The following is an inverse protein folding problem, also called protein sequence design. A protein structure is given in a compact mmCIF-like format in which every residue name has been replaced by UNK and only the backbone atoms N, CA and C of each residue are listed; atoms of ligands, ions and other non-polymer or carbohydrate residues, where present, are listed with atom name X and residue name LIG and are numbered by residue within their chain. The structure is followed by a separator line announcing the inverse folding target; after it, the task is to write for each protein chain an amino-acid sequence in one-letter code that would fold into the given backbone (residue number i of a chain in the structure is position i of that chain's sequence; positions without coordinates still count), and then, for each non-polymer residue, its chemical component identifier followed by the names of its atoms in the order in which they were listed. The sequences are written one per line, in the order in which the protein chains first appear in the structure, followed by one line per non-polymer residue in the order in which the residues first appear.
data_IF_184768500816
#
_entry.id   IF_184768500816
#
_cell.length_a   1.000
_cell.length_b   1.000
_cell.length_c   1.000
_cell.angle_alpha   90.00
_cell.angle_beta   90.00
_cell.angle_gamma   90.00
#
_symmetry.space_group_name_H-M   'P 1'
#
loop_
_entity.id
_entity.type
_entity.pdbx_description
1 polymer ?
#
# COMPACT_ATOMS: atom_id res chain seq x y z
N UNK A 1 -55.21 19.79 13.44
CA UNK A 1 -55.13 20.41 11.97
C UNK A 1 -53.83 21.29 10.78
N UNK A 2 -53.91 20.68 9.81
CA UNK A 2 -52.83 20.70 9.01
C UNK A 2 -53.27 22.11 8.00
N UNK A 3 -52.14 23.08 8.23
CA UNK A 3 -52.44 24.07 7.67
C UNK A 3 -51.70 24.02 6.05
N UNK A 4 -52.81 24.52 5.40
CA UNK A 4 -52.35 24.37 3.47
C UNK A 4 -51.04 25.05 3.12
N UNK A 5 -50.30 25.03 3.07
CA UNK A 5 -48.81 25.62 2.40
C UNK A 5 -49.36 26.21 1.06
N UNK A 6 -48.95 27.71 1.07
CA UNK A 6 -49.27 28.34 0.23
C UNK A 6 -48.64 28.31 -1.16
N UNK A 7 -49.00 28.60 -2.28
CA UNK A 7 -48.22 28.62 -3.69
C UNK A 7 -47.11 29.70 -3.39
N UNK A 8 -47.64 30.41 -3.04
CA UNK A 8 -46.36 31.91 -2.66
C UNK A 8 -45.56 31.58 -1.86
N UNK A 9 -45.67 30.45 -0.78
CA UNK A 9 -44.31 30.00 -0.07
C UNK A 9 -43.82 29.03 -0.87
N UNK A 10 -43.94 28.45 -1.31
CA UNK A 10 -43.39 27.30 -2.48
C UNK A 10 -42.74 27.94 -3.36
N UNK A 11 -42.96 29.48 -3.46
CA UNK A 11 -41.93 30.26 -5.44
C UNK A 11 -41.07 30.61 -4.09
N UNK A 12 -41.11 31.19 -3.09
CA UNK A 12 -39.59 31.85 -2.61
C UNK A 12 -38.90 30.73 -1.81
N UNK A 13 -39.22 29.59 -1.74
CA UNK A 13 -38.43 28.60 -1.00
C UNK A 13 -37.35 27.81 -1.63
N UNK A 14 -37.47 27.66 -2.95
CA UNK A 14 -36.87 26.72 -4.24
C UNK A 14 -36.08 27.84 -5.11
N UNK A 15 -35.60 28.96 -5.15
CA UNK A 15 -34.00 29.47 -5.30
C UNK A 15 -32.78 29.05 -4.46
N UNK A 16 -32.21 28.46 -4.31
CA UNK A 16 -31.25 27.61 -4.09
C UNK A 16 -30.30 29.04 -4.18
N UNK A 17 -29.42 29.32 -3.27
CA UNK A 17 -28.42 30.02 -3.38
C UNK A 17 -27.25 29.31 -4.06
N UNK A 18 -26.71 30.29 -5.39
CA UNK A 18 -26.10 29.18 -5.85
C UNK A 18 -24.67 29.05 -5.07
N UNK A 19 -24.44 27.75 -5.18
CA UNK A 19 -23.74 26.94 -4.49
C UNK A 19 -22.02 27.76 -5.12
N UNK A 20 -21.45 28.34 -4.00
CA UNK A 20 -20.18 29.43 -4.44
C UNK A 20 -19.20 27.92 -5.22
N UNK A 21 -18.71 28.74 -6.21
CA UNK A 21 -17.65 28.01 -6.54
C UNK A 21 -16.42 28.22 -5.43
N UNK A 22 -16.34 27.06 -4.96
CA UNK A 22 -15.04 27.37 -3.67
C UNK A 22 -14.19 26.94 -4.13
N UNK A 23 -13.33 27.09 -4.21
CA UNK A 23 -11.86 26.23 -4.40
C UNK A 23 -11.63 24.94 -3.64
N UNK A 24 -11.43 24.19 -4.40
CA UNK A 24 -11.28 22.54 -3.40
C UNK A 24 -10.65 22.69 -2.45
N UNK A 25 -10.90 22.49 -1.28
CA UNK A 25 -10.19 22.83 0.46
C UNK A 25 -10.15 22.08 1.22
N UNK A 26 -9.22 21.46 1.96
CA UNK A 26 -9.07 20.87 3.46
C UNK A 26 -9.54 22.26 4.72
N UNK A 27 -9.19 23.10 4.49
CA UNK A 27 -9.37 24.37 5.27
C UNK A 27 -11.06 25.22 5.60
N UNK A 28 -11.87 24.79 4.64
CA UNK A 28 -13.32 25.54 4.69
C UNK A 28 -14.57 24.61 4.51
N UNK A 29 -15.04 24.73 4.94
CA UNK A 29 -16.33 23.31 4.32
C UNK A 29 -16.83 23.40 3.04
N UNK A 30 -17.03 24.45 2.41
CA UNK A 30 -17.76 24.35 1.34
C UNK A 30 -16.34 23.83 0.44
N UNK A 31 -15.09 24.35 0.29
CA UNK A 31 -14.42 23.40 0.05
C UNK A 31 -13.83 21.57 -0.08
N UNK A 32 -14.35 21.65 1.34
CA UNK A 32 -14.11 20.61 1.65
C UNK A 32 -15.30 19.33 0.72
N UNK A 33 -16.56 20.38 0.55
CA UNK A 33 -17.74 19.47 0.23
C UNK A 33 -17.32 19.39 -1.49
N UNK A 34 -16.62 20.16 -2.00
CA UNK A 34 -16.36 20.37 -3.39
C UNK A 34 -15.23 19.16 -3.74
N UNK A 35 -13.83 19.13 -2.46
CA UNK A 35 -13.15 18.05 -2.46
C UNK A 35 -13.83 16.71 -2.50
N UNK A 36 -14.82 16.67 -1.80
CA UNK A 36 -15.42 15.15 -1.32
C UNK A 36 -16.17 14.76 -2.58
N UNK A 37 -16.98 15.34 -3.17
CA UNK A 37 -17.50 15.01 -4.40
C UNK A 37 -16.63 14.66 -5.78
N UNK A 38 -15.64 15.35 -5.67
CA UNK A 38 -14.47 15.17 -6.88
C UNK A 38 -13.99 13.82 -6.36
N UNK A 39 -13.87 13.90 -5.40
CA UNK A 39 -12.87 12.05 -4.91
C UNK A 39 -13.87 10.94 -4.95
N UNK A 40 -15.32 11.44 -4.90
CA UNK A 40 -16.69 9.96 -4.74
C UNK A 40 -16.53 10.01 -6.46
N UNK A 41 -16.54 11.16 -6.93
CA UNK A 41 -16.46 10.84 -8.36
C UNK A 41 -14.87 10.14 -9.12
N UNK A 42 -13.82 10.17 -8.62
CA UNK A 42 -12.57 9.66 -8.75
C UNK A 42 -12.81 8.45 -8.37
N UNK A 43 -13.16 7.88 -7.26
CA UNK A 43 -13.48 6.11 -6.84
C UNK A 43 -14.18 5.64 -7.03
N UNK A 44 -15.10 6.20 -8.23
CA UNK A 44 -15.93 5.27 -9.51
C UNK A 44 -15.31 5.19 -10.73
N UNK A 45 -13.74 5.91 -10.73
CA UNK A 45 -13.05 5.16 -11.94
C UNK A 45 -12.41 4.47 -12.20
N UNK A 46 -12.47 3.59 -13.04
CA UNK A 46 -11.63 2.24 -13.24
C UNK A 46 -10.36 2.94 -13.67
N UNK A 47 -9.83 4.08 -14.32
CA UNK A 47 -8.82 4.38 -14.93
C UNK A 47 -7.72 4.60 -13.67
N UNK A 48 -8.91 4.48 -12.02
CA UNK A 48 -8.23 5.20 -11.23
C UNK A 48 -7.41 4.27 -10.41
N UNK A 49 -6.45 3.75 -9.56
CA UNK A 49 -6.03 2.55 -9.28
C UNK A 49 -6.81 2.31 -7.86
N UNK A 50 -6.30 0.56 -7.75
CA UNK A 50 -7.64 0.17 -6.84
C UNK A 50 -7.61 0.84 -5.59
N UNK A 51 -6.22 0.90 -5.10
CA UNK A 51 -5.83 1.48 -3.69
C UNK A 51 -6.98 2.92 -3.60
N UNK A 52 -7.21 3.39 -4.68
CA UNK A 52 -7.64 4.85 -4.87
C UNK A 52 -9.58 4.60 -5.08
N UNK A 53 -10.14 3.76 -5.28
CA UNK A 53 -11.21 2.68 -5.83
C UNK A 53 -11.84 2.83 -4.42
N UNK A 54 -13.47 2.94 -4.75
CA UNK A 54 -14.27 2.41 -3.89
C UNK A 54 -14.64 1.25 -3.50
N UNK A 55 -14.55 0.29 -4.63
CA UNK A 55 -14.30 -1.00 -4.52
C UNK A 55 -13.05 -1.33 -5.19
N UNK A 56 -12.55 -2.71 -4.50
CA UNK A 56 -11.19 -3.48 -5.11
C UNK A 56 -12.22 -4.57 -5.46
N UNK A 57 -11.23 -5.24 -6.63
CA UNK A 57 -11.19 -6.37 -7.62
C UNK A 57 -11.23 -7.74 -6.53
N UNK A 58 -11.94 -8.66 -6.37
CA UNK A 58 -11.59 -9.96 -5.69
C UNK A 58 -10.98 -11.13 -6.57
N UNK A 59 -9.49 -11.58 -6.76
CA UNK A 59 -9.52 -12.35 -7.77
C UNK A 59 -9.29 -13.83 -7.29
N UNK A 60 -9.54 -15.00 -7.93
CA UNK A 60 -8.86 -16.09 -8.15
C UNK A 60 -8.91 -16.68 -9.21
N UNK A 61 -7.47 -17.33 -8.90
CA UNK A 61 -6.81 -17.71 -10.34
C UNK A 61 -7.10 -17.34 -10.96
N UNK A 62 -6.59 -16.09 -11.22
CA UNK A 62 -6.69 -14.59 -12.19
C UNK A 62 -7.58 -13.82 -12.73
N UNK A 63 -8.74 -14.25 -12.25
CA UNK A 63 -9.85 -13.90 -12.51
C UNK A 63 -10.64 -13.27 -11.73
N UNK A 64 -11.86 -12.27 -12.22
CA UNK A 64 -12.44 -11.24 -10.80
C UNK A 64 -13.25 -12.11 -10.81
N UNK A 65 -13.27 -12.49 -9.54
CA UNK A 65 -14.86 -13.31 -9.03
C UNK A 65 -15.86 -12.32 -8.25
N UNK A 66 -15.56 -11.34 -7.63
CA UNK A 66 -16.16 -10.10 -6.52
C UNK A 66 -15.67 -8.91 -6.61
N UNK A 67 -16.42 -7.97 -6.06
CA UNK A 67 -16.05 -6.70 -5.10
C UNK A 67 -16.30 -7.05 -4.16
N UNK A 68 -15.13 -6.12 -3.32
CA UNK A 68 -15.27 -5.97 -1.80
C UNK A 68 -15.29 -4.11 -1.23
N UNK A 69 -16.11 -3.67 -0.65
CA UNK A 69 -16.30 -2.00 -0.63
C UNK A 69 -14.26 -1.83 0.17
N UNK A 70 -14.27 -0.58 -0.43
CA UNK A 70 -12.59 -0.30 -0.22
C UNK A 70 -13.13 1.03 0.48
N UNK A 71 -12.75 0.79 2.42
CA UNK A 71 -13.21 2.07 3.15
C UNK A 71 -11.50 3.22 3.20
N UNK A 72 -11.23 2.85 2.50
CA UNK A 72 -9.75 3.15 2.75
C UNK A 72 -9.92 4.57 1.34
N UNK A 73 -10.26 3.77 0.37
CA UNK A 73 -10.66 4.24 -1.44
C UNK A 73 -10.80 5.77 -1.46
N UNK A 74 -11.87 6.71 -0.49
CA UNK A 74 -12.50 7.45 -0.45
C UNK A 74 -11.66 8.59 0.13
N UNK A 75 -11.18 8.25 1.26
CA UNK A 75 -9.97 9.23 2.27
C UNK A 75 -8.47 9.07 1.63
N UNK A 76 -8.37 8.61 0.53
CA UNK A 76 -7.10 8.27 -0.53
C UNK A 76 -7.52 9.49 -1.25
N UNK A 77 -8.20 9.28 -2.24
CA UNK A 77 -8.73 10.02 -3.08
C UNK A 77 -8.98 11.71 -2.67
N UNK A 78 -9.13 12.28 -1.51
CA UNK A 78 -9.00 13.32 -0.61
C UNK A 78 -7.77 13.62 -0.55
N UNK A 79 -6.64 13.07 -0.01
CA UNK A 79 -5.67 12.80 0.49
C UNK A 79 -4.99 13.08 -0.61
N UNK A 80 -4.87 12.20 -2.19
CA UNK A 80 -4.21 13.16 -3.47
C UNK A 80 -4.71 13.93 -3.94
N UNK A 81 -5.93 14.42 -3.81
CA UNK A 81 -6.01 15.45 -4.15
C UNK A 81 -5.67 16.60 -3.98
N UNK A 82 -5.71 16.67 -2.44
CA UNK A 82 -5.20 17.40 -1.42
C UNK A 82 -3.20 17.69 -1.49
N UNK A 83 -2.60 16.84 -2.17
CA UNK A 83 -1.25 16.05 -2.40
C UNK A 83 -0.68 17.20 -3.91
N UNK A 84 -2.08 16.79 -4.73
CA UNK A 84 -1.84 17.02 -5.87
C UNK A 84 -2.30 18.86 -6.35
N UNK A 85 -2.76 19.26 -5.62
CA UNK A 85 -3.06 20.87 -5.39
C UNK A 85 -1.51 21.37 -4.79
N UNK A 86 -1.36 21.02 -3.83
CA UNK A 86 0.21 20.97 -2.97
C UNK A 86 1.25 21.26 -3.93
N UNK A 87 1.61 20.26 -4.73
CA UNK A 87 2.33 20.16 -6.25
C UNK A 87 1.92 21.31 -7.53
N UNK A 88 0.59 21.86 -7.48
CA UNK A 88 0.20 22.59 -8.71
C UNK A 88 0.19 21.11 -9.95
N UNK A 89 -0.06 19.36 -9.60
CA UNK A 89 0.27 18.50 -10.59
C UNK A 89 -1.20 18.09 -10.37
N UNK A 90 -1.52 17.10 -11.75
CA UNK A 90 -2.64 16.75 -12.01
C UNK A 90 -3.33 15.81 -10.82
N UNK A 91 -4.30 15.60 -10.68
CA UNK A 91 -4.68 14.84 -9.73
C UNK A 91 -4.62 13.35 -10.36
N UNK A 92 -4.78 12.77 -11.22
CA UNK A 92 -4.98 11.17 -12.01
C UNK A 92 -2.97 11.24 -12.29
N UNK A 93 -2.38 12.20 -12.62
CA UNK A 93 -0.65 11.51 -12.63
C UNK A 93 -0.31 11.37 -10.88
N UNK A 94 -1.09 12.05 -10.07
CA UNK A 94 -0.54 12.14 -8.55
C UNK A 94 -1.03 10.68 -8.31
N UNK A 95 -2.09 9.85 -8.84
CA UNK A 95 -2.93 8.97 -8.19
C UNK A 95 -2.14 7.45 -8.68
N UNK A 96 -1.97 7.62 -9.81
CA UNK A 96 -1.33 6.78 -10.66
C UNK A 96 0.65 6.52 -9.77
N UNK A 97 0.91 7.51 -9.38
CA UNK A 97 2.72 7.26 -9.03
C UNK A 97 2.50 7.39 -7.53
N UNK A 98 1.63 7.66 -6.88
CA UNK A 98 1.55 7.53 -5.31
C UNK A 98 0.67 6.53 -4.93
N UNK A 99 1.72 5.51 -3.93
CA UNK A 99 1.52 4.22 -3.51
C UNK A 99 1.32 4.12 -1.66
N UNK A 100 0.20 3.20 -1.61
CA UNK A 100 0.50 3.15 -0.07
C UNK A 100 1.10 1.86 0.07
N UNK A 101 2.21 1.63 0.58
CA UNK A 101 3.04 0.22 1.39
C UNK A 101 2.83 0.58 2.92
N UNK A 102 2.12 -0.65 3.22
CA UNK A 102 1.63 -0.79 4.86
C UNK A 102 1.83 0.83 5.33
N UNK A 103 0.63 1.73 4.61
CA UNK A 103 -0.02 2.87 5.64
C UNK A 103 1.36 3.95 5.05
N UNK A 104 2.36 3.12 4.65
CA UNK A 104 3.61 4.48 4.20
C UNK A 104 2.84 5.32 2.69
N UNK A 105 2.75 6.49 2.33
CA UNK A 105 2.32 6.82 1.12
C UNK A 105 4.16 7.52 0.32
N UNK A 106 4.34 6.85 -0.92
CA UNK A 106 5.42 6.56 -1.35
C UNK A 106 5.60 6.55 -2.89
N UNK A 107 6.17 7.61 -3.39
CA UNK A 107 6.09 8.09 -5.16
C UNK A 107 6.71 6.83 -5.82
N UNK A 108 6.41 6.69 -6.99
CA UNK A 108 7.30 5.71 -7.65
C UNK A 108 9.26 6.33 -8.21
N UNK A 109 9.79 5.80 -8.37
CA UNK A 109 11.18 5.93 -8.74
C UNK A 109 11.02 7.37 -10.35
N UNK A 110 9.91 6.35 -10.94
CA UNK A 110 9.57 7.13 -12.31
C UNK A 110 9.05 8.30 -12.31
N UNK A 111 8.38 9.10 -11.33
CA UNK A 111 7.57 9.99 -10.65
C UNK A 111 8.64 10.86 -10.67
N UNK A 112 9.53 10.74 -9.27
CA UNK A 112 10.61 11.29 -9.19
C UNK A 112 11.43 11.89 -10.46
N UNK A 113 12.11 10.73 -11.10
CA UNK A 113 12.54 11.27 -12.21
C UNK A 113 11.66 12.22 -13.30
N UNK A 114 10.66 12.23 -13.28
CA UNK A 114 9.71 12.95 -14.14
C UNK A 114 9.46 14.40 -13.75
N UNK A 115 9.43 14.75 -12.49
CA UNK A 115 9.41 15.79 -11.44
C UNK A 115 10.13 16.55 -11.12
N UNK A 116 12.02 15.66 -11.59
CA UNK A 116 13.07 16.67 -11.62
C UNK A 116 13.48 17.18 -13.00
N UNK A 117 12.72 16.22 -13.66
CA UNK A 117 12.84 16.45 -15.04
C UNK A 117 12.45 17.68 -15.61
N UNK A 118 11.01 18.02 -15.25
CA UNK A 118 10.19 19.18 -15.44
C UNK A 118 9.97 20.20 -14.48
N UNK A 119 10.68 20.34 -13.33
CA UNK A 119 10.47 20.73 -12.32
C UNK A 119 11.32 22.49 -12.72
N UNK A 120 11.58 22.84 -13.98
CA UNK A 120 12.28 24.01 -14.32
C UNK A 120 13.43 24.61 -14.39
N UNK A 121 14.06 24.20 -12.82
CA UNK A 121 15.41 24.27 -12.47
C UNK A 121 16.35 23.53 -13.17
N UNK A 122 16.77 22.24 -13.47
CA UNK A 122 17.65 21.15 -13.62
C UNK A 122 17.57 20.96 -14.95
N UNK A 123 18.85 20.97 -16.14
CA UNK A 123 18.38 19.81 -17.59
C UNK A 123 17.93 18.47 -16.81
N UNK A 124 17.59 17.63 -17.75
CA UNK A 124 16.98 16.18 -17.69
C UNK A 124 18.38 15.68 -17.10
N UNK A 125 17.73 14.55 -15.86
CA UNK A 125 18.60 14.27 -14.94
C UNK A 125 19.21 12.97 -15.98
N UNK A 126 20.60 12.72 -15.78
CA UNK A 126 21.27 11.70 -16.44
C UNK A 126 21.70 11.05 -15.49
N UNK A 127 22.41 10.01 -15.49
CA UNK A 127 23.04 8.56 -14.74
C UNK A 127 24.78 8.36 -15.52
N UNK A 128 25.73 9.12 -14.42
CA UNK A 128 27.17 7.99 -15.00
C UNK A 128 26.97 6.31 -14.44
N UNK A 129 26.89 5.59 -14.88
CA UNK A 129 27.40 4.06 -14.45
C UNK A 129 28.21 3.17 -14.74
N UNK A 130 28.81 2.51 -13.73
CA UNK A 130 30.14 2.45 -14.22
C UNK A 130 29.85 1.16 -15.20
N UNK A 131 31.51 0.98 -15.56
CA UNK A 131 31.12 -0.99 -16.55
C UNK A 131 30.95 -1.93 -14.96
N UNK A 132 30.72 -3.26 -16.02
CA UNK A 132 30.95 -3.86 -14.99
C UNK A 132 31.96 -4.94 -14.34
N UNK A 133 32.34 -4.37 -13.15
CA UNK A 133 32.81 -5.65 -11.92
C UNK A 133 32.98 -6.84 -12.45
N UNK A 134 34.09 -7.20 -12.10
CA UNK A 134 34.03 -8.92 -12.13
C UNK A 134 32.84 -9.40 -11.54
N UNK A 135 32.18 -10.69 -12.23
CA UNK A 135 30.96 -11.71 -11.25
C UNK A 135 31.68 -12.16 -10.12
N UNK A 136 30.54 -11.68 -9.07
CA UNK A 136 30.78 -12.38 -7.73
C UNK A 136 29.56 -13.34 -7.31
N UNK A 137 29.77 -14.19 -6.55
CA UNK A 137 28.78 -14.91 -6.25
C UNK A 137 28.66 -14.69 -4.65
N UNK A 138 26.88 -13.89 -4.59
CA UNK A 138 26.48 -13.79 -3.38
C UNK A 138 25.62 -14.71 -3.04
N UNK A 139 26.23 -15.64 -1.63
CA UNK A 139 25.27 -16.50 -1.45
C UNK A 139 24.17 -16.42 -0.27
N UNK A 140 22.80 -16.56 -0.37
CA UNK A 140 22.09 -15.85 0.43
C UNK A 140 21.15 -17.16 1.03
N UNK A 141 20.13 -16.85 2.03
CA UNK A 141 19.13 -17.72 2.52
C UNK A 141 17.78 -17.01 1.85
N UNK A 142 17.26 -17.81 1.19
CA UNK A 142 15.80 -17.25 0.32
C UNK A 142 15.30 -18.22 1.34
N UNK A 143 14.03 -17.15 1.68
CA UNK A 143 12.89 -17.43 2.34
C UNK A 143 11.71 -18.42 1.43
N UNK A 144 11.53 -19.72 1.51
CA UNK A 144 10.57 -20.21 0.53
C UNK A 144 9.27 -21.03 1.45
N UNK A 145 8.26 -20.08 0.92
CA UNK A 145 6.64 -20.64 1.44
C UNK A 145 6.76 -22.47 1.36
N UNK A 146 7.07 -23.25 1.94
CA UNK A 146 6.88 -25.19 1.43
C UNK A 146 5.70 -25.60 2.50
N UNK A 147 4.91 -25.83 2.17
CA UNK A 147 3.31 -26.49 2.94
C UNK A 147 2.92 -25.51 4.06
N UNK A 148 2.96 -24.67 4.07
CA UNK A 148 2.49 -23.61 4.83
C UNK A 148 3.78 -23.64 5.97
N UNK A 149 4.45 -23.46 5.58
CA UNK A 149 5.82 -23.39 6.47
C UNK A 149 7.17 -22.51 6.12
N UNK A 150 7.45 -21.85 6.70
CA UNK A 150 8.77 -20.58 6.11
C UNK A 150 9.79 -21.32 6.40
N UNK A 151 10.55 -22.00 5.34
CA UNK A 151 11.53 -22.58 4.86
C UNK A 151 12.62 -21.86 4.58
N UNK A 152 13.97 -22.13 5.17
CA UNK A 152 15.00 -21.02 4.69
C UNK A 152 15.78 -22.13 3.67
N UNK A 153 16.11 -21.59 2.48
CA UNK A 153 17.05 -22.10 1.27
C UNK A 153 18.20 -21.46 0.99
N UNK A 154 19.37 -22.39 0.74
CA UNK A 154 20.09 -21.89 0.47
C UNK A 154 20.65 -21.19 -1.45
N UNK A 155 20.51 -20.06 -1.47
CA UNK A 155 20.09 -19.60 -2.74
C UNK A 155 21.62 -19.40 -3.48
N UNK A 156 22.37 -19.17 -4.63
CA UNK A 156 23.64 -18.31 -5.02
C UNK A 156 23.02 -17.16 -5.94
N UNK A 157 23.33 -16.34 -6.32
CA UNK A 157 23.32 -15.49 -7.41
C UNK A 157 24.57 -14.78 -8.28
N UNK A 158 24.66 -14.52 -9.22
CA UNK A 158 25.91 -13.78 -9.55
C UNK A 158 25.70 -12.52 -9.93
N UNK A 159 26.53 -11.48 -9.58
CA UNK A 159 26.16 -9.77 -9.59
C UNK A 159 27.76 -9.71 -10.15
N UNK A 160 27.29 -8.77 -11.15
CA UNK A 160 28.53 -7.86 -11.56
C UNK A 160 28.41 -6.39 -11.03
N UNK A 161 29.76 -6.49 -9.90
CA UNK A 161 29.36 -4.60 -8.82
C UNK A 161 29.67 -3.96 -10.21
N UNK A 162 28.61 -3.03 -9.75
CA UNK A 162 28.17 -1.63 -10.14
C UNK A 162 28.22 -0.17 -9.66
N UNK A 163 29.13 0.65 -9.95
CA UNK A 163 28.15 2.53 -9.39
C UNK A 163 27.32 2.55 -10.04
N UNK A 164 26.61 3.49 -9.81
CA UNK A 164 25.67 4.40 -10.66
C UNK A 164 25.75 5.40 -9.52
N UNK A 165 25.75 6.95 -10.14
CA UNK A 165 25.85 8.26 -10.14
C UNK A 165 24.47 8.72 -11.12
N UNK A 166 23.30 9.58 -10.17
CA UNK A 166 22.33 10.61 -11.07
C UNK A 166 23.13 11.68 -10.59
N UNK A 167 22.89 12.78 -11.82
CA UNK A 167 24.24 14.15 -11.92
C UNK A 167 22.70 14.77 -13.04
N UNK A 168 22.60 16.45 -13.02
CA UNK A 168 21.89 17.39 -14.05
C UNK A 168 23.20 18.46 -14.31
N UNK A 169 22.43 19.55 -14.86
CA UNK A 169 23.05 20.84 -14.87
C UNK A 169 22.24 21.75 -14.40
N UNK A 170 22.72 22.23 -13.18
CA UNK A 170 21.71 23.51 -12.87
C UNK A 170 21.51 24.72 -13.72
N UNK A 171 20.15 25.24 -14.27
CA UNK A 171 19.83 26.28 -15.53
C UNK A 171 20.48 27.36 -14.88
N UNK A 172 20.08 28.12 -13.44
CA UNK A 172 20.83 29.18 -13.44
C UNK A 172 22.34 29.95 -13.03
N UNK A 173 23.14 28.86 -12.55
CA UNK A 173 24.55 28.76 -12.30
C UNK A 173 25.05 28.46 -13.31
N UNK A 174 24.83 27.40 -14.08
CA UNK A 174 25.21 26.56 -15.32
C UNK A 174 26.35 25.37 -14.56
N UNK A 175 26.34 24.74 -13.11
CA UNK A 175 27.08 23.94 -12.60
C UNK A 175 26.47 22.70 -13.07
N UNK A 176 27.05 22.55 -13.00
CA UNK A 176 26.93 20.48 -12.74
C UNK A 176 26.86 19.72 -11.30
N UNK A 177 25.85 19.41 -11.00
CA UNK A 177 25.29 18.84 -9.67
C UNK A 177 25.27 17.26 -9.88
N UNK A 178 26.08 17.00 -8.94
CA UNK A 178 26.20 15.51 -8.47
C UNK A 178 25.87 14.95 -7.31
N UNK A 179 24.65 13.97 -7.60
CA UNK A 179 24.43 13.17 -6.72
C UNK A 179 25.20 12.36 -5.60
N UNK A 180 24.69 11.46 -4.85
CA UNK A 180 25.21 10.15 -4.04
C UNK A 180 25.65 9.18 -4.86
N UNK A 181 26.63 8.58 -4.90
CA UNK A 181 26.96 7.46 -5.70
C UNK A 181 26.48 6.36 -4.91
N UNK A 182 25.22 5.33 -5.83
CA UNK A 182 24.69 3.67 -5.40
C UNK A 182 25.95 3.11 -5.42
N UNK A 183 26.31 1.58 -5.29
CA UNK A 183 26.66 1.05 -5.61
C UNK A 183 26.08 -0.20 -5.06
N UNK A 184 26.18 -1.32 -6.11
CA UNK A 184 25.83 -3.03 -6.14
C UNK A 184 26.47 -3.83 -4.77
N UNK A 185 27.51 -2.82 -4.51
CA UNK A 185 27.90 -2.98 -2.73
C UNK A 185 27.02 -2.56 -1.45
N UNK A 186 26.57 -1.55 -1.21
CA UNK A 186 25.59 -1.44 -0.63
C UNK A 186 24.54 -1.76 -0.60
N UNK A 187 23.99 -2.26 -1.72
CA UNK A 187 23.09 -3.31 -1.81
C UNK A 187 22.79 -4.42 -1.40
N UNK A 188 24.43 -5.00 -1.07
CA UNK A 188 24.74 -5.93 -0.80
C UNK A 188 24.50 -6.21 0.86
N UNK A 189 25.63 -4.59 1.24
CA UNK A 189 25.19 -4.68 2.76
C UNK A 189 24.30 -4.35 3.68
N UNK A 190 23.36 -3.85 2.88
CA UNK A 190 22.25 -3.08 3.04
C UNK A 190 21.24 -4.83 2.88
N UNK A 191 21.21 -5.78 2.68
CA UNK A 191 20.53 -6.15 2.24
C UNK A 191 19.33 -6.73 1.10
N UNK A 192 19.21 -5.37 0.30
CA UNK A 192 18.11 -5.27 -0.49
C UNK A 192 17.86 -6.17 -1.07
N UNK A 193 19.27 -6.84 -1.80
CA UNK A 193 19.31 -7.99 -2.72
C UNK A 193 19.29 -9.64 -2.41
N UNK A 194 19.06 -9.39 -0.94
CA UNK A 194 18.38 -10.63 -0.52
C UNK A 194 17.00 -11.24 -0.36
N UNK A 195 16.52 -10.52 -0.68
CA UNK A 195 14.70 -10.15 0.23
C UNK A 195 14.33 -11.14 -1.21
N UNK A 196 13.35 -11.60 -0.78
CA UNK A 196 12.34 -12.37 -1.49
C UNK A 196 11.88 -11.43 -2.63
N UNK A 197 11.93 -11.75 -3.67
CA UNK A 197 11.19 -10.93 -4.75
C UNK A 197 12.33 -9.84 -5.43
N UNK A 198 13.31 -9.64 -4.82
CA UNK A 198 13.98 -8.88 -5.12
C UNK A 198 14.69 -8.67 -6.72
N UNK A 199 14.05 -7.26 -6.81
CA UNK A 199 14.04 -6.59 -8.16
C UNK A 199 15.81 -6.04 -8.55
N UNK A 200 16.44 -6.45 -7.63
CA UNK A 200 18.52 -6.38 -7.72
C UNK A 200 18.96 -6.85 -8.37
N UNK A 201 18.64 -8.49 -8.19
CA UNK A 201 18.69 -9.39 -8.57
C UNK A 201 18.51 -9.50 -10.05
N UNK A 202 17.26 -9.26 -10.45
CA UNK A 202 16.83 -9.56 -12.17
C UNK A 202 16.83 -7.73 -12.80
N UNK A 203 17.11 -6.88 -11.89
CA UNK A 203 17.12 -5.55 -12.90
C UNK A 203 17.98 -4.66 -12.30
N UNK A 204 19.38 -4.90 -11.99
CA UNK A 204 19.96 -4.25 -11.10
C UNK A 204 20.41 -3.00 -11.77
N UNK A 205 20.24 -2.79 -13.25
CA UNK A 205 20.84 -1.39 -13.65
C UNK A 205 19.59 -0.21 -13.51
N UNK A 206 18.41 -0.65 -13.55
CA UNK A 206 17.27 0.29 -13.10
C UNK A 206 17.15 0.48 -11.34
N UNK A 207 17.19 -0.46 -10.69
CA UNK A 207 17.13 -0.39 -9.27
C UNK A 207 18.67 0.92 -9.03
N UNK A 208 19.36 0.39 -9.41
CA UNK A 208 20.90 1.32 -9.32
C UNK A 208 20.41 3.08 -9.57
N UNK A 209 19.91 3.29 -10.91
CA UNK A 209 19.10 4.10 -11.54
C UNK A 209 18.32 5.18 -10.83
N UNK A 210 17.33 4.55 -10.32
CA UNK A 210 16.14 4.51 -9.20
C UNK A 210 16.29 5.11 -7.87
N UNK A 211 17.45 4.46 -6.48
CA UNK A 211 18.02 4.80 -6.51
C UNK A 211 18.95 6.01 -5.92
N UNK A 212 19.84 5.98 -7.20
CA UNK A 212 20.38 7.30 -7.29
C UNK A 212 19.68 8.41 -7.73
N UNK A 213 18.45 8.32 -8.33
CA UNK A 213 17.84 9.48 -8.38
C UNK A 213 16.68 9.63 -6.87
N UNK A 214 16.49 9.24 -6.66
CA UNK A 214 15.74 9.17 -5.36
C UNK A 214 16.49 9.96 -4.28
N UNK A 215 18.22 9.59 -4.02
CA UNK A 215 19.31 9.95 -3.19
C UNK A 215 19.77 11.62 -3.88
N UNK A 216 19.56 11.80 -5.60
CA UNK A 216 19.55 13.38 -5.86
C UNK A 216 18.61 14.07 -5.34
N UNK A 217 17.35 13.68 -5.93
CA UNK A 217 15.95 14.26 -5.67
C UNK A 217 16.13 14.87 -3.96
N UNK A 218 16.03 14.41 -3.06
CA UNK A 218 16.50 14.69 -1.44
C UNK A 218 17.51 15.56 -1.32
N UNK A 219 18.94 15.32 -2.37
CA UNK A 219 19.47 16.55 -1.57
C UNK A 219 19.40 17.59 -2.39
N UNK A 220 18.85 17.74 -3.76
CA UNK A 220 18.99 19.05 -4.11
C UNK A 220 17.24 19.86 -4.46
N UNK A 221 16.39 18.91 -4.24
CA UNK A 221 14.89 19.06 -4.74
C UNK A 221 13.73 18.21 -3.72
N UNK A 222 14.16 18.41 -2.30
CA UNK A 222 13.14 17.55 -1.66
C UNK A 222 11.76 18.04 -1.54
N UNK A 223 11.42 19.10 -1.87
CA UNK A 223 10.22 20.06 -1.91
C UNK A 223 9.48 19.28 -3.31
N UNK A 224 9.98 18.54 -4.24
CA UNK A 224 9.21 18.15 -5.51
C UNK A 224 8.76 16.28 -4.60
N UNK A 225 9.76 16.16 -3.95
CA UNK A 225 9.51 14.66 -3.52
C UNK A 225 8.37 14.75 -2.38
N UNK A 226 8.39 15.74 -1.55
CA UNK A 226 7.79 16.58 -0.43
C UNK A 226 7.85 15.69 0.90
N UNK A 227 9.32 14.88 1.11
CA UNK A 227 9.32 14.23 2.07
C UNK A 227 9.44 13.05 1.59
N UNK A 228 8.50 12.20 0.57
CA UNK A 228 8.45 10.63 0.68
C UNK A 228 9.55 10.03 0.03
N UNK A 229 10.19 8.88 0.17
CA UNK A 229 10.42 7.82 -0.45
C UNK A 229 9.84 6.99 -1.75
N UNK A 230 10.53 6.43 -2.44
CA UNK A 230 10.18 5.49 -3.64
C UNK A 230 9.55 4.39 -3.16
N UNK A 231 8.82 3.84 -3.78
CA UNK A 231 8.16 2.55 -3.87
C UNK A 231 9.17 1.58 -3.71
N UNK A 232 10.05 1.62 -4.41
CA UNK A 232 11.45 0.80 -4.63
C UNK A 232 11.78 0.76 -3.40
N UNK A 233 12.58 1.78 -2.87
CA UNK A 233 13.40 1.90 -1.58
C UNK A 233 12.26 1.33 -0.43
N UNK A 234 11.45 1.17 -0.31
CA UNK A 234 10.48 1.38 0.73
C UNK A 234 9.94 -0.41 0.87
N UNK A 235 9.79 -1.23 -0.25
CA UNK A 235 10.05 -2.60 -0.55
C UNK A 235 11.46 -2.91 -0.50
N UNK A 236 12.80 -2.21 -0.30
CA UNK A 236 14.15 -2.99 -0.17
C UNK A 236 14.09 -2.78 1.70
N UNK A 237 13.41 -2.17 2.11
CA UNK A 237 13.19 -2.01 3.92
C UNK A 237 12.22 -3.44 4.20
N UNK A 238 11.34 -3.19 3.39
CA UNK A 238 9.71 -4.00 4.29
C UNK A 238 10.23 -5.83 3.59
N UNK A 239 9.81 -6.43 4.78
CA UNK A 239 10.34 -8.15 4.01
C UNK A 239 9.34 -8.97 3.68
N UNK A 240 8.97 -8.80 2.20
CA UNK A 240 7.61 -9.06 1.24
C UNK A 240 7.37 -10.25 1.63
N UNK A 241 6.61 -10.89 2.43
CA UNK A 241 5.80 -12.03 1.97
C UNK A 241 4.87 -12.42 0.69
N UNK A 242 5.13 -13.77 0.69
CA UNK A 242 4.25 -13.64 -0.16
C UNK A 242 2.02 -13.93 0.17
N UNK A 243 1.26 -13.73 -0.53
CA UNK A 243 -0.24 -13.70 -0.41
C UNK A 243 -0.29 -15.24 -1.01
N UNK A 244 -1.52 -15.75 -0.56
CA UNK A 244 -1.81 -17.40 -1.46
C UNK A 244 -2.32 -17.54 -2.77
N UNK A 245 -2.36 -15.92 -3.04
CA UNK A 245 -3.13 -15.64 -4.59
C UNK A 245 -1.87 -15.53 -5.85
N UNK A 246 -0.73 -15.04 -5.25
CA UNK A 246 0.73 -14.91 -5.92
C UNK A 246 0.56 -13.45 -6.09
N UNK A 247 0.26 -12.93 -5.62
CA UNK A 247 1.30 -11.40 -4.80
C UNK A 247 1.81 -11.53 -4.36
N UNK A 248 2.63 -10.03 -3.59
CA UNK A 248 3.58 -10.16 -2.52
C UNK A 248 2.69 -9.05 -1.62
N UNK A 249 1.99 -9.77 -0.52
CA UNK A 249 1.62 -9.01 0.51
C UNK A 249 2.56 -8.81 1.54
N UNK A 250 2.50 -8.29 2.54
CA UNK A 250 3.50 -7.68 3.46
C UNK A 250 2.52 -7.68 4.84
N UNK A 251 3.15 -8.44 6.04
CA UNK A 251 2.55 -9.05 7.42
C UNK A 251 2.98 -7.50 8.12
N UNK A 252 1.93 -6.09 7.95
CA UNK A 252 2.15 -5.70 8.69
C UNK A 252 2.56 -5.43 10.18
N UNK A 253 2.45 -6.61 10.85
CA UNK A 253 2.58 -6.60 12.43
C UNK A 253 4.05 -6.24 12.81
N UNK A 254 4.96 -7.15 12.02
CA UNK A 254 6.66 -7.35 12.51
C UNK A 254 7.18 -5.92 12.78
N UNK A 255 6.66 -4.53 12.10
CA UNK A 255 7.66 -3.33 12.60
C UNK A 255 6.81 -2.40 12.99
N UNK A 256 5.51 -2.75 13.79
CA UNK A 256 4.41 -1.99 14.41
C UNK A 256 4.87 -1.73 15.68
N UNK A 257 6.38 -0.59 16.56
CA UNK A 257 6.69 -0.61 17.62
C UNK A 257 5.35 0.39 18.10
N UNK A 258 4.45 -0.13 18.78
CA UNK A 258 2.92 0.04 19.51
C UNK A 258 2.21 0.65 18.54
N UNK A 259 1.18 0.30 17.64
CA UNK A 259 0.11 0.80 17.13
C UNK A 259 -0.81 1.74 17.99
N UNK A 260 -1.29 3.12 17.29
CA UNK A 260 -2.26 3.47 18.04
C UNK A 260 -3.24 2.65 18.00
N UNK A 261 -3.91 2.40 19.49
CA UNK A 261 -5.31 1.66 19.25
C UNK A 261 -6.60 1.86 18.24
N UNK A 262 -7.21 1.93 18.32
CA UNK A 262 -8.61 2.69 17.36
C UNK A 262 -9.08 2.97 18.78
N UNK A 263 -10.11 4.27 18.67
CA UNK A 263 -10.19 4.96 19.25
C UNK A 263 -11.39 3.89 19.98
N UNK A 264 -11.42 3.43 21.91
CA UNK A 264 -12.19 2.91 22.71
C UNK A 264 -13.79 3.32 22.08
N UNK A 265 -14.64 2.38 21.78
CA UNK A 265 -16.47 3.10 21.42
C UNK A 265 -16.52 3.22 22.91
N UNK A 266 -16.99 4.32 23.50
CA UNK A 266 -17.54 4.67 24.69
C UNK A 266 -19.23 4.48 24.68
N UNK A 267 -19.38 3.45 25.06
CA UNK A 267 -20.83 3.07 25.25
C UNK A 267 -21.35 3.98 26.26
N UNK A 268 -21.22 5.44 26.61
CA UNK A 268 -21.85 5.81 27.66
C UNK A 268 -23.51 5.61 27.58
N UNK A 269 -23.92 4.26 28.16
CA UNK A 269 -25.65 4.20 28.53
C UNK A 269 -25.21 4.32 29.88
N UNK A 270 -25.79 5.26 30.54
CA UNK A 270 -25.87 5.80 32.21
C UNK A 270 -27.41 4.98 32.43
N UNK A 271 -27.49 4.25 32.73
CA UNK A 271 -28.91 4.19 33.52
C UNK A 271 -28.70 3.50 35.30
N UNK A 272 -29.66 3.53 36.16
CA UNK A 272 -29.08 3.42 37.43
C UNK A 272 -30.21 2.46 38.57
N UNK A 273 -29.32 1.79 39.20
CA UNK A 273 -30.35 0.85 40.37
C UNK A 273 -29.22 -0.15 40.72
N UNK A 274 -28.60 -0.36 41.41
CA UNK A 274 -29.22 -0.35 43.04
C UNK A 274 -30.61 -1.47 43.61
N UNK A 275 -30.17 -2.85 44.59
CA UNK A 275 -28.71 -3.32 45.12
C UNK A 275 -29.01 -4.42 45.90
N UNK A 276 -28.35 -4.17 46.97
CA UNK A 276 -28.79 -5.39 48.07
C UNK A 276 -28.33 -6.99 47.89
N UNK A 277 -27.91 -7.52 48.81
CA UNK A 277 -26.37 -8.72 49.59
C UNK A 277 -27.16 -10.49 49.88
N UNK A 278 -26.46 -10.83 49.64
CA UNK A 278 -26.16 -12.43 50.46
C UNK A 278 -27.57 -13.19 50.26
N UNK A 279 -27.35 -14.59 50.29
CA UNK A 279 -27.11 -15.36 51.05
C UNK A 279 -26.14 -16.64 50.11
N UNK A 280 -25.28 -17.69 51.12
CA UNK A 280 -24.55 -18.98 50.99
C UNK A 280 -25.58 -20.38 51.17
N UNK A 281 -25.92 -21.19 50.51
CA UNK A 281 -26.15 -22.45 51.02
C UNK A 281 -25.89 -23.74 49.95
N UNK A 282 -25.64 -24.96 50.86
CA UNK A 282 -25.32 -25.88 49.83
C UNK A 282 -26.34 -26.89 49.35
N UNK A 283 -26.29 -27.85 48.34
CA UNK A 283 -26.17 -29.24 48.14
C UNK A 283 -26.94 -30.07 47.47
N UNK A 284 -27.02 -31.12 46.84
CA UNK A 284 -27.93 -32.63 46.36
C UNK A 284 -28.71 -32.33 45.51
N UNK A 285 -29.36 -32.85 44.73
CA UNK A 285 -28.71 -34.53 45.20
C UNK A 285 -29.44 -35.19 43.06
N UNK A 286 -28.44 -36.27 43.79
CA UNK A 286 -28.53 -37.08 42.09
C UNK A 286 -29.69 -37.37 41.62
N UNK A 287 -30.02 -38.15 40.17
CA UNK A 287 -29.70 -39.53 39.72
C UNK A 287 -29.78 -39.87 38.32
N UNK A 288 -29.29 -41.34 37.98
CA UNK A 288 -29.67 -42.23 36.85
C UNK A 288 -28.59 -40.98 36.03
N UNK A 289 -27.61 -41.79 34.74
CA UNK A 289 -27.64 -43.28 34.60
C UNK A 289 -28.51 -43.66 33.05
N UNK A 290 -27.62 -43.84 32.22
CA UNK A 290 -26.51 -44.82 32.09
C UNK A 290 -25.78 -44.68 29.98
N UNK A 291 -24.49 -44.84 30.31
CA UNK A 291 -24.27 -46.08 29.63
C UNK A 291 -24.37 -45.77 27.54
N UNK A 292 -23.77 -45.48 26.64
CA UNK A 292 -22.67 -46.46 25.77
C UNK A 292 -22.99 -47.49 25.86
N UNK A 293 -22.66 -48.55 24.34
CA UNK A 293 -21.35 -48.40 23.52
C UNK A 293 -21.37 -48.71 22.63
N UNK A 294 -21.06 -49.02 21.04
CA UNK A 294 -19.15 -48.87 20.69
C UNK A 294 -19.03 -48.56 19.73
N UNK A 295 -18.00 -47.95 19.43
CA UNK A 295 -17.67 -48.42 17.50
C UNK A 295 -17.18 -49.23 16.88
N UNK A 296 -17.18 -49.06 15.33
CA UNK A 296 -16.29 -50.14 14.68
C UNK A 296 -15.81 -49.50 13.77
N UNK A 297 -14.28 -50.06 13.47
CA UNK A 297 -14.25 -49.43 12.47
C UNK A 297 -13.15 -51.13 11.64
N UNK A 298 -13.34 -51.00 10.39
CA UNK A 298 -12.77 -51.97 9.40
C UNK A 298 -11.96 -51.62 8.27
N UNK A 299 -10.41 -51.66 8.32
CA UNK A 299 -9.92 -51.36 6.98
C UNK A 299 -9.21 -52.51 5.69
N UNK A 300 -9.33 -51.45 4.63
CA UNK A 300 -8.79 -52.73 3.28
C UNK A 300 -8.20 -51.85 2.54
N UNK A 301 -7.39 -52.11 1.75
CA UNK A 301 -6.54 -51.57 0.25
C UNK A 301 -5.99 -52.54 -0.37
N UNK A 302 -5.22 -52.41 -1.33
CA UNK A 302 -5.85 -51.36 -2.02
C UNK A 302 -5.47 -52.06 -3.79
N UNK A 303 -6.13 -51.75 -4.88
CA UNK A 303 -6.11 -51.67 -6.64
C UNK A 303 -5.60 -50.25 -7.36
N UNK A 304 -4.89 -50.18 -7.66
CA UNK A 304 -4.08 -50.12 -8.89
C UNK A 304 -4.61 -49.48 -10.11
N UNK A 305 -3.66 -49.53 -11.02
CA UNK A 305 -3.53 -48.08 -12.03
C UNK A 305 -4.09 -48.75 -12.90
N UNK A 306 -4.59 -47.81 -14.47
CA UNK A 306 -4.79 -47.66 -15.68
C UNK A 306 -5.15 -46.51 -16.25
N UNK A 307 -4.59 -46.63 -17.20
CA UNK A 307 -4.32 -45.35 -17.65
C UNK A 307 -5.58 -44.78 -19.06
N UNK A 308 -6.08 -43.57 -19.00
CA UNK A 308 -6.62 -42.96 -20.36
C UNK A 308 -6.71 -41.79 -20.76
N UNK A 309 -5.87 -42.10 -21.97
CA UNK A 309 -5.42 -41.16 -23.23
C UNK A 309 -6.83 -41.18 -24.18
N UNK A 310 -6.82 -39.63 -24.45
CA UNK A 310 -7.93 -39.38 -25.34
C UNK A 310 -7.13 -38.55 -26.50
N UNK A 311 -7.50 -39.33 -27.48
CA UNK A 311 -7.31 -38.31 -28.83
C UNK A 311 -7.41 -36.74 -29.45
#
# INVERSE_FOLDING_TARGET
MTKPTNLAEMQTSAVATPKSDSPMSLLTGSGFDQLQRVAKALCASTLVPAQYRAFTEVKSYGKVTGHTPNPAGLPNCVVALNMAMRMGADPLMVMQNLYVIEGRPSWSSQFIIAAINSCGRFSPLRFDISDPGKDQVVKYKATVWKNDKKTEEPRETKIQHRTCRAWVIEKETGDRLDGPTVSMQMAIDEGWLTKNGSKWQTMPEIMLRYRAASLFGRLYAPELLMGLQTQEEIHDFIDATPDGVGNYTVDVNDLRNKEPEPPAIIDTDDDQGDGDATDSSESATQTAETVTETAETVDDSPAETAGLNFE
#
